data_IF_393032117337
#
_entry.id   IF_393032117337
#
_cell.length_a   1.000
_cell.length_b   1.000
_cell.length_c   1.000
_cell.angle_alpha   90.00
_cell.angle_beta   90.00
_cell.angle_gamma   90.00
#
_symmetry.space_group_name_H-M   'P 1'
#
loop_
_entity.id
_entity.type
_entity.pdbx_description
1 polymer ?
#
# COMPACT_ATOMS: atom_id res chain seq x y z
N UNK A 1 7.77 0.49 -20.97
CA UNK A 1 7.12 1.57 -19.63
C UNK A 1 8.36 2.41 -19.00
N UNK A 2 8.58 3.65 -19.52
CA UNK A 2 9.01 5.04 -18.97
C UNK A 2 8.13 5.11 -17.97
N UNK A 3 7.55 4.31 -16.80
CA UNK A 3 7.01 4.64 -15.32
C UNK A 3 8.53 4.78 -14.84
N UNK A 4 8.84 6.43 -14.87
CA UNK A 4 9.84 6.92 -13.41
C UNK A 4 8.99 7.11 -12.14
N UNK A 5 8.72 5.75 -12.07
CA UNK A 5 8.04 5.53 -10.39
C UNK A 5 9.20 6.20 -9.35
N UNK A 6 8.60 7.38 -9.05
CA UNK A 6 9.39 8.02 -7.83
C UNK A 6 8.61 8.54 -6.84
N UNK A 7 8.96 7.80 -5.49
CA UNK A 7 8.45 8.03 -4.00
C UNK A 7 8.74 9.51 -3.68
N UNK A 8 9.60 10.14 -4.36
CA UNK A 8 9.96 12.00 -4.30
C UNK A 8 8.69 12.47 -4.91
N UNK A 9 8.46 12.02 -5.96
CA UNK A 9 7.29 13.12 -6.51
C UNK A 9 6.11 12.23 -6.33
N UNK A 10 4.79 13.11 -5.41
CA UNK A 10 4.04 11.97 -5.39
C UNK A 10 2.59 12.79 -5.78
N UNK A 11 2.69 12.51 -7.21
CA UNK A 11 2.17 12.63 -8.32
C UNK A 11 1.12 11.55 -8.30
N UNK A 12 -0.61 11.94 -8.69
CA UNK A 12 -1.39 11.09 -8.72
C UNK A 12 -1.06 9.66 -9.56
N UNK A 13 -0.33 9.96 -10.73
CA UNK A 13 0.40 9.02 -11.22
C UNK A 13 1.34 7.76 -10.21
N UNK A 14 1.48 8.23 -9.88
CA UNK A 14 2.79 7.32 -8.44
C UNK A 14 2.02 7.16 -7.98
N UNK A 15 1.12 7.77 -6.96
CA UNK A 15 0.11 7.28 -6.19
C UNK A 15 -0.94 5.75 -6.76
N UNK A 16 -1.22 6.38 -8.03
CA UNK A 16 -2.39 5.57 -8.33
C UNK A 16 -1.35 4.25 -8.49
N UNK A 17 -0.25 4.03 -9.15
CA UNK A 17 0.57 3.23 -9.59
C UNK A 17 0.90 2.33 -8.23
N UNK A 18 1.30 3.03 -6.97
CA UNK A 18 1.72 2.51 -6.29
C UNK A 18 0.05 1.04 -5.63
N UNK A 19 -0.77 1.86 -5.30
CA UNK A 19 -2.00 1.65 -4.91
C UNK A 19 -2.25 0.59 -5.98
N UNK A 20 -2.12 0.13 -6.91
CA UNK A 20 -2.41 -0.65 -7.89
C UNK A 20 -1.69 -1.53 -8.09
N UNK A 21 -0.18 -1.66 -7.88
CA UNK A 21 0.41 -2.85 -7.84
C UNK A 21 0.07 -3.64 -6.15
N UNK A 22 -0.58 -2.57 -5.05
CA UNK A 22 -0.53 -3.14 -3.59
C UNK A 22 -1.83 -3.98 -4.34
N UNK A 23 -2.92 -3.29 -4.30
CA UNK A 23 -3.83 -4.37 -4.28
C UNK A 23 -4.39 -5.28 -5.40
N UNK A 24 -3.19 -5.03 -6.33
CA UNK A 24 -2.90 -6.41 -7.35
C UNK A 24 -2.46 -8.18 -6.50
N UNK A 25 -1.20 -7.45 -6.12
CA UNK A 25 -0.59 -8.60 -5.18
C UNK A 25 -1.28 -9.26 -3.93
N UNK A 26 -2.41 -8.42 -3.16
CA UNK A 26 -3.15 -8.43 -2.13
C UNK A 26 -4.13 -9.73 -2.77
N UNK A 27 -4.97 -9.20 -4.12
CA UNK A 27 -6.37 -9.49 -4.62
C UNK A 27 -5.51 -11.21 -5.51
N UNK A 28 -4.05 -11.13 -5.73
CA UNK A 28 -4.00 -12.13 -6.79
C UNK A 28 -3.86 -13.37 -5.83
N UNK A 29 -3.47 -12.79 -3.85
CA UNK A 29 -2.67 -14.19 -3.28
C UNK A 29 -4.14 -14.60 -2.51
N UNK A 30 -5.69 -14.19 -2.89
CA UNK A 30 -6.57 -14.87 -2.64
C UNK A 30 -6.91 -15.88 -3.66
N UNK A 31 -6.59 -16.03 -4.74
CA UNK A 31 -6.59 -16.77 -6.30
C UNK A 31 -5.79 -17.57 -6.07
N UNK A 32 -4.72 -17.80 -5.63
CA UNK A 32 -3.74 -18.59 -5.74
C UNK A 32 -3.59 -19.84 -4.78
N UNK A 33 -3.53 -21.16 -5.10
CA UNK A 33 -3.84 -22.34 -3.88
C UNK A 33 -3.29 -22.19 -3.09
N UNK A 34 -1.39 -21.99 -3.27
CA UNK A 34 -0.59 -22.31 -2.14
C UNK A 34 -1.00 -20.91 -0.95
N UNK A 35 -1.71 -20.11 -1.53
CA UNK A 35 -2.35 -19.14 -0.39
C UNK A 35 -4.06 -19.73 0.69
N UNK A 36 -4.50 -20.49 0.15
CA UNK A 36 -5.85 -21.36 1.03
C UNK A 36 -5.99 -21.48 2.25
N UNK A 37 -5.03 -21.84 3.09
CA UNK A 37 -5.35 -21.61 4.08
C UNK A 37 -4.77 -19.93 4.84
N UNK A 38 -4.29 -19.18 4.16
CA UNK A 38 -4.35 -17.94 4.75
C UNK A 38 -5.16 -16.78 3.51
N UNK A 39 -6.18 -17.20 2.54
CA UNK A 39 -6.96 -16.53 2.46
C UNK A 39 -7.53 -15.75 2.86
N UNK A 40 -8.11 -15.87 4.05
CA UNK A 40 -8.69 -15.22 5.29
C UNK A 40 -7.87 -13.67 5.92
N UNK A 41 -7.27 -13.93 6.01
CA UNK A 41 -6.05 -12.90 6.38
C UNK A 41 -5.80 -12.22 5.08
N UNK A 42 -5.23 -12.59 3.74
CA UNK A 42 -5.55 -11.61 2.94
C UNK A 42 -6.73 -11.04 2.68
N UNK A 43 -8.06 -11.36 2.91
CA UNK A 43 -8.84 -11.34 2.94
C UNK A 43 -9.73 -9.55 3.89
N UNK A 44 -8.83 -9.97 5.33
CA UNK A 44 -8.85 -8.60 6.03
C UNK A 44 -7.98 -7.52 5.88
N UNK A 45 -7.17 -7.81 5.45
CA UNK A 45 -5.77 -7.19 4.67
C UNK A 45 -6.56 -6.20 3.79
N UNK A 46 -7.18 -6.73 2.44
CA UNK A 46 -8.04 -6.23 1.50
C UNK A 46 -8.86 -5.24 1.93
N UNK A 47 -9.70 -6.19 2.95
CA UNK A 47 -10.70 -5.17 3.18
C UNK A 47 -10.24 -3.55 3.85
N UNK A 48 -9.10 -3.90 5.04
CA UNK A 48 -8.86 -2.70 5.92
C UNK A 48 -7.95 -1.86 4.90
N UNK A 49 -7.16 -2.26 3.98
CA UNK A 49 -6.96 -1.29 2.72
C UNK A 49 -8.08 -0.50 2.06
N UNK A 50 -9.04 -1.07 1.21
CA UNK A 50 -10.21 -0.45 1.10
C UNK A 50 -10.57 0.89 1.74
N UNK A 51 -10.89 0.03 2.76
CA UNK A 51 -11.34 1.30 4.38
C UNK A 51 -10.35 2.65 3.84
N UNK A 52 -9.24 2.31 4.01
CA UNK A 52 -8.00 3.44 4.92
C UNK A 52 -7.91 4.22 3.48
N UNK A 53 -7.73 3.34 2.04
CA UNK A 53 -7.78 4.26 0.91
C UNK A 53 -8.84 4.81 0.40
N UNK A 54 -10.08 4.53 0.55
CA UNK A 54 -11.76 5.61 0.64
C UNK A 54 -11.51 6.72 0.94
N UNK A 55 -10.39 7.51 1.57
CA UNK A 55 -10.47 9.18 2.11
C UNK A 55 -9.30 9.46 0.69
N UNK A 56 -8.76 8.85 0.20
CA UNK A 56 -7.87 8.97 -0.41
C UNK A 56 -8.96 9.25 -2.11
N UNK A 57 -9.47 8.13 -2.20
CA UNK A 57 -10.40 7.74 -3.73
C UNK A 57 -11.34 9.62 -3.49
N UNK A 58 -11.61 9.80 -2.42
CA UNK A 58 -12.35 10.59 -2.52
C UNK A 58 -12.01 12.24 -2.20
N UNK A 59 -10.88 11.98 -1.58
CA UNK A 59 -9.99 14.01 -1.47
C UNK A 59 -8.88 13.64 -2.18
N UNK A 60 -8.63 12.96 -2.96
CA UNK A 60 -7.46 13.19 -3.94
C UNK A 60 -6.35 12.99 -3.66
N UNK A 61 -5.84 13.29 -1.91
CA UNK A 61 -4.66 13.10 -1.50
C UNK A 61 -4.26 12.29 -0.10
N UNK A 62 -3.30 11.53 -0.37
CA UNK A 62 -2.67 10.77 0.95
C UNK A 62 -2.19 11.69 2.22
N UNK A 63 -2.28 12.99 2.41
CA UNK A 63 -2.36 13.51 3.42
C UNK A 63 -3.05 13.33 4.59
N UNK A 64 -4.31 12.92 3.62
CA UNK A 64 -5.67 13.34 4.30
C UNK A 64 -5.89 11.50 5.13
N UNK A 65 -5.02 10.68 4.95
CA UNK A 65 -4.94 9.30 5.29
C UNK A 65 -3.97 9.60 6.53
N UNK A 66 -4.68 8.70 7.68
CA UNK A 66 -3.78 8.86 8.83
C UNK A 66 -2.58 7.53 9.09
N UNK A 67 -1.56 8.54 9.28
CA UNK A 67 0.24 7.54 9.88
C UNK A 67 -0.63 6.35 10.57
N UNK A 68 -1.35 6.30 11.87
CA UNK A 68 -1.43 5.01 12.62
C UNK A 68 -2.60 4.25 11.04
N UNK A 69 -3.31 4.48 10.14
CA UNK A 69 -4.01 3.76 9.47
C UNK A 69 -3.07 3.19 8.58
N UNK A 70 -1.94 4.03 7.89
CA UNK A 70 -1.08 3.08 7.06
C UNK A 70 0.03 1.90 8.21
N UNK A 71 0.35 2.42 8.86
CA UNK A 71 1.15 1.75 10.03
C UNK A 71 -0.24 0.36 10.30
N UNK A 72 -0.84 0.67 10.42
CA UNK A 72 -1.69 -0.74 11.05
C UNK A 72 -1.70 -1.33 9.71
N UNK A 73 -1.74 -1.32 8.21
CA UNK A 73 -1.83 -1.99 7.21
C UNK A 73 -0.15 -2.63 7.12
N UNK A 74 0.49 -1.39 7.02
CA UNK A 74 1.79 -2.08 7.44
C UNK A 74 2.09 -3.61 8.16
N UNK A 75 1.98 -2.83 9.22
CA UNK A 75 1.81 -4.10 10.44
C UNK A 75 1.13 -5.96 10.09
N UNK A 76 -0.25 -5.59 9.78
CA UNK A 76 -0.77 -6.73 9.17
C UNK A 76 -0.24 -7.26 7.69
N UNK A 77 0.61 -6.88 7.10
CA UNK A 77 1.10 -7.38 5.91
C UNK A 77 2.35 -7.50 5.89
N UNK A 78 3.18 -6.89 7.56
CA UNK A 78 4.55 -7.53 8.05
C UNK A 78 3.81 -9.46 8.57
N UNK A 79 2.71 -9.48 9.46
CA UNK A 79 2.22 -10.80 10.12
C UNK A 79 2.15 -11.95 8.92
N UNK A 80 1.48 -10.94 7.70
CA UNK A 80 1.44 -11.53 6.40
C UNK A 80 2.55 -12.08 5.77
N UNK A 81 3.70 -11.61 5.49
CA UNK A 81 4.68 -12.38 5.15
C UNK A 81 5.46 -13.16 5.80
N UNK A 82 5.25 -12.70 7.37
CA UNK A 82 5.78 -13.99 8.30
C UNK A 82 5.12 -15.51 8.33
N UNK A 83 3.87 -15.39 7.93
CA UNK A 83 2.97 -16.50 7.89
C UNK A 83 3.44 -17.42 6.13
N UNK A 84 3.53 -16.76 5.62
CA UNK A 84 3.78 -17.09 4.50
C UNK A 84 5.73 -17.10 3.84
N UNK A 85 6.22 -16.85 4.59
CA UNK A 85 7.53 -16.84 4.23
C UNK A 85 8.15 -18.50 4.03
N UNK A 86 7.36 -19.43 4.12
CA UNK A 86 7.68 -21.09 3.84
C UNK A 86 7.62 -20.94 2.25
N UNK A 87 5.99 -20.64 2.21
CA UNK A 87 5.69 -21.17 0.98
C UNK A 87 5.88 -20.57 -0.01
N UNK A 88 7.57 -19.49 -0.11
CA UNK A 88 8.36 -19.81 -1.35
C UNK A 88 7.65 -18.73 -2.16
N UNK A 89 6.74 -18.15 -1.97
CA UNK A 89 6.06 -16.84 -2.82
C UNK A 89 5.90 -15.39 -2.25
N UNK A 90 6.33 -14.29 -3.07
CA UNK A 90 6.82 -12.65 -2.93
C UNK A 90 5.66 -12.33 -2.79
N UNK A 91 4.42 -12.90 -2.67
CA UNK A 91 2.93 -12.02 -3.14
C UNK A 91 2.55 -10.95 -1.64
N UNK A 92 3.29 -11.62 -0.23
CA UNK A 92 3.05 -10.54 1.04
C UNK A 92 4.17 -10.07 1.17
N UNK A 93 5.50 -9.97 0.45
CA UNK A 93 6.68 -9.56 0.86
C UNK A 93 6.47 -7.92 -0.38
N UNK A 94 5.86 -8.31 -1.70
CA UNK A 94 5.44 -7.37 -2.62
C UNK A 94 4.73 -6.41 -2.63
N UNK A 95 3.43 -7.02 -1.24
CA UNK A 95 2.90 -5.88 -1.22
C UNK A 95 2.99 -5.49 -0.17
N UNK A 96 4.01 -5.53 1.16
CA UNK A 96 4.74 -4.49 1.82
C UNK A 96 5.23 -3.60 1.16
N UNK A 97 6.46 -4.18 0.52
CA UNK A 97 7.11 -2.89 -0.78
C UNK A 97 6.47 -1.81 -1.17
N UNK A 98 5.32 -2.03 -2.21
CA UNK A 98 4.10 -0.74 -2.43
C UNK A 98 3.24 -0.34 -1.05
N UNK A 99 3.10 -0.69 0.10
CA UNK A 99 3.07 -0.01 0.92
C UNK A 99 3.73 0.57 1.68
N UNK A 100 4.93 0.63 1.73
CA UNK A 100 6.29 1.68 2.47
C UNK A 100 6.46 2.74 1.05
N UNK A 101 6.47 1.84 -0.21
CA UNK A 101 6.06 3.11 -1.28
C UNK A 101 5.28 4.33 -1.11
N UNK A 102 3.86 3.79 -0.44
CA UNK A 102 2.69 4.75 -0.13
C UNK A 102 3.29 5.75 0.70
N UNK A 103 3.33 4.45 2.20
CA UNK A 103 4.06 5.95 3.08
C UNK A 103 4.74 6.90 3.01
N UNK A 104 5.95 6.38 2.14
CA UNK A 104 7.04 7.49 1.73
C UNK A 104 6.50 8.76 0.82
N UNK A 105 5.49 8.75 -0.15
CA UNK A 105 5.03 8.96 -1.26
C UNK A 105 4.25 10.06 -0.57
N UNK A 106 3.23 9.60 0.69
CA UNK A 106 2.28 10.34 1.71
C UNK A 106 3.62 11.38 2.22
N UNK A 107 4.69 10.90 2.85
CA UNK A 107 5.64 11.75 3.61
C UNK A 107 5.87 13.10 2.57
N UNK A 108 6.45 12.55 1.27
CA UNK A 108 6.84 13.68 0.42
C UNK A 108 5.79 14.55 0.23
N UNK A 109 4.34 14.20 0.06
CA UNK A 109 3.15 15.03 -0.46
C UNK A 109 3.39 16.11 1.09
N UNK A 110 3.69 15.33 1.93
CA UNK A 110 3.08 16.64 3.08
C UNK A 110 4.32 17.55 3.04
N UNK A 111 6.08 16.99 3.00
CA UNK A 111 6.73 17.72 2.69
C UNK A 111 6.98 18.79 2.16
N UNK A 112 6.17 18.31 0.74
CA UNK A 112 5.74 19.20 -0.67
C UNK A 112 4.90 20.22 -0.29
N UNK A 113 3.60 20.16 1.03
CA UNK A 113 2.61 20.51 1.11
C UNK A 113 3.21 22.09 2.25
N UNK A 114 3.82 21.46 2.81
CA UNK A 114 4.79 22.10 3.99
C UNK A 114 5.53 23.35 3.34
N UNK A 115 5.96 23.03 2.30
CA UNK A 115 7.40 23.97 1.56
C UNK A 115 6.41 25.14 1.08
N UNK A 116 5.14 24.59 0.22
CA UNK A 116 4.35 25.88 -0.32
C UNK A 116 3.55 26.50 0.45
N UNK A 117 3.40 26.19 1.56
CA UNK A 117 2.40 27.53 2.70
C UNK A 117 3.91 28.40 3.95
N UNK A 118 4.80 28.36 3.03
CA UNK A 118 6.34 28.78 3.73
C UNK A 118 6.41 30.74 3.41
N UNK A 119 5.39 31.11 2.71
CA UNK A 119 5.62 32.45 2.07
C UNK A 119 4.94 33.07 2.62
#
# INVERSE_FOLDING_TARGET
>A
MDNNFNVGTPTRENIDYALKNLLFYVTASKQLTIYNEQQELFNKVLIKINDVFSSYFNGGSLKEISEVDLQQVKFDLIDLDVETKSMKSYYAEWSLMWMEAIISLRLSEIKQGGICNGN
#
